data_IF_952257697344
#
_entry.id   IF_952257697344
#
_cell.length_a   1.000
_cell.length_b   1.000
_cell.length_c   1.000
_cell.angle_alpha   90.00
_cell.angle_beta   90.00
_cell.angle_gamma   90.00
#
_symmetry.space_group_name_H-M   'P 1'
#
loop_
_entity.id
_entity.type
_entity.pdbx_description
1 polymer ?
#
# COMPACT_ATOMS: atom_id res chain seq x y z
N UNK A 1 -4.26 -22.01 1.46
CA UNK A 1 -3.73 -20.86 0.41
C UNK A 1 -4.33 -21.60 -1.12
N UNK A 2 -5.04 -20.73 -1.48
CA UNK A 2 -5.26 -20.98 -2.75
C UNK A 2 -5.28 -19.38 -4.09
N UNK A 3 -4.92 -19.66 -4.89
CA UNK A 3 -5.13 -18.83 -5.87
C UNK A 3 -6.79 -18.43 -6.55
N UNK A 4 -6.71 -17.28 -6.56
CA UNK A 4 -8.26 -17.23 -7.19
C UNK A 4 -8.34 -15.86 -7.97
N UNK A 5 -8.46 -16.97 -9.51
CA UNK A 5 -8.88 -15.50 -10.38
C UNK A 5 -9.95 -15.38 -10.71
N UNK A 6 -10.06 -13.37 -10.82
CA UNK A 6 -11.28 -12.98 -10.74
C UNK A 6 -11.77 -13.57 -12.43
N UNK A 7 -13.21 -14.01 -12.51
CA UNK A 7 -13.54 -14.29 -14.21
C UNK A 7 -14.08 -13.45 -14.61
N UNK A 8 -15.03 -12.11 -13.93
CA UNK A 8 -15.49 -11.51 -14.85
C UNK A 8 -15.22 -9.87 -13.83
N UNK A 9 -15.37 -8.81 -14.22
CA UNK A 9 -15.35 -7.30 -13.55
C UNK A 9 -16.78 -7.52 -12.58
N UNK A 10 -16.68 -6.98 -11.36
CA UNK A 10 -17.98 -7.07 -10.39
C UNK A 10 -16.91 -6.30 -9.54
N UNK A 11 -18.05 -5.97 -7.92
CA UNK A 11 -17.76 -6.07 -7.11
C UNK A 11 -17.60 -7.00 -6.16
N UNK A 12 -16.24 -6.30 -5.12
CA UNK A 12 -15.61 -7.92 -4.26
C UNK A 12 -16.82 -8.19 -3.51
N UNK A 13 -17.72 -8.01 -3.06
CA UNK A 13 -18.66 -8.35 -2.21
C UNK A 13 -20.00 -8.87 -2.71
N UNK A 14 -19.72 -8.71 -4.06
CA UNK A 14 -20.85 -9.70 -5.34
C UNK A 14 -20.48 -11.41 -5.62
N UNK A 15 -21.37 -12.23 -4.44
CA UNK A 15 -20.88 -13.54 -4.97
C UNK A 15 -21.97 -14.14 -5.68
N UNK A 16 -22.56 -13.41 -6.81
CA UNK A 16 -23.55 -14.03 -7.57
C UNK A 16 -22.53 -15.11 -8.91
N UNK A 17 -22.67 -15.87 -9.20
CA UNK A 17 -21.83 -16.91 -10.03
C UNK A 17 -22.22 -16.22 -11.29
N UNK A 18 -23.09 -15.54 -11.31
CA UNK A 18 -23.78 -14.46 -13.03
C UNK A 18 -22.97 -13.26 -13.27
N UNK A 19 -23.06 -12.19 -12.42
CA UNK A 19 -22.34 -10.77 -12.26
C UNK A 19 -21.09 -11.03 -11.15
N UNK A 20 -21.26 -11.71 -10.32
CA UNK A 20 -19.44 -11.07 -9.60
C UNK A 20 -18.42 -12.12 -10.20
N UNK A 21 -17.82 -11.29 -9.24
CA UNK A 21 -15.94 -11.62 -10.02
C UNK A 21 -15.32 -12.74 -9.66
N UNK A 22 -15.95 -13.68 -8.67
CA UNK A 22 -15.71 -14.70 -8.10
C UNK A 22 -16.07 -16.05 -8.72
N UNK A 23 -14.58 -17.26 -9.02
CA UNK A 23 -15.04 -18.67 -9.70
C UNK A 23 -16.05 -19.16 -9.30
N UNK A 24 -17.09 -19.96 -9.29
CA UNK A 24 -17.83 -20.82 -8.86
C UNK A 24 -19.38 -21.11 -9.78
N UNK A 25 -20.15 -22.04 -9.79
CA UNK A 25 -20.96 -22.80 -10.93
C UNK A 25 -22.23 -22.38 -10.42
N UNK A 26 -22.34 -22.15 -8.99
CA UNK A 26 -23.58 -21.77 -8.31
C UNK A 26 -23.38 -20.56 -7.67
N UNK A 27 -24.85 -19.81 -6.97
CA UNK A 27 -24.61 -18.96 -5.73
C UNK A 27 -25.13 -18.99 -4.64
N UNK A 28 -24.23 -18.95 -3.33
CA UNK A 28 -23.49 -17.51 -4.10
C UNK A 28 -22.05 -18.62 -4.00
N UNK A 29 -21.13 -18.00 -4.59
CA UNK A 29 -20.01 -18.34 -5.17
C UNK A 29 -18.73 -18.38 -3.81
N UNK A 30 -17.76 -18.97 -3.80
CA UNK A 30 -16.25 -18.82 -2.60
C UNK A 30 -16.07 -17.34 -2.90
N UNK A 31 -16.26 -16.73 -2.12
CA UNK A 31 -15.38 -15.19 -2.02
C UNK A 31 -14.18 -15.72 -1.47
N UNK A 32 -12.98 -15.07 -1.74
CA UNK A 32 -11.82 -15.00 -1.19
C UNK A 32 -11.74 -14.67 0.16
N UNK A 33 -10.67 -15.77 0.65
CA UNK A 33 -10.42 -15.49 2.29
C UNK A 33 -9.27 -15.02 2.76
N UNK A 34 -8.71 -15.30 4.14
CA UNK A 34 -7.71 -14.92 4.84
C UNK A 34 -7.21 -16.45 4.38
N UNK A 35 -5.49 -15.84 3.45
CA UNK A 35 -4.48 -16.89 3.33
C UNK A 35 -4.63 -17.24 1.81
N UNK A 36 -5.43 -16.95 0.73
CA UNK A 36 -5.61 -16.16 -0.28
C UNK A 36 -4.88 -15.82 -0.76
N UNK A 37 -4.08 -16.26 -2.33
CA UNK A 37 -3.92 -15.05 -3.28
C UNK A 37 -4.88 -14.86 -4.49
N UNK A 38 -5.29 -13.45 -4.80
CA UNK A 38 -5.89 -13.45 -5.02
C UNK A 38 -5.73 -12.17 -6.47
N UNK A 39 -6.06 -12.83 -8.35
CA UNK A 39 -5.75 -11.98 -9.04
C UNK A 39 -6.68 -11.41 -9.50
N UNK A 40 -6.71 -10.31 -10.06
CA UNK A 40 -7.81 -9.47 -11.03
C UNK A 40 -7.59 -10.14 -12.19
N UNK A 41 -6.65 -10.37 -12.98
CA UNK A 41 -6.84 -11.38 -14.00
C UNK A 41 -6.52 -10.31 -15.22
N UNK A 42 -7.88 -10.31 -16.15
CA UNK A 42 -7.84 -9.08 -17.27
C UNK A 42 -9.74 -8.32 -16.33
N UNK A 43 -9.92 -8.37 -15.21
CA UNK A 43 -10.96 -8.05 -14.64
C UNK A 43 -10.77 -6.73 -13.78
N UNK A 44 -12.24 -6.30 -13.79
CA UNK A 44 -11.55 -4.64 -12.68
C UNK A 44 -12.67 -5.08 -11.41
N UNK A 45 -11.97 -5.36 -10.20
CA UNK A 45 -12.60 -5.95 -9.09
C UNK A 45 -13.02 -4.55 -8.19
N UNK A 46 -14.24 -3.56 -8.04
CA UNK A 46 -14.49 -2.50 -6.91
C UNK A 46 -14.57 -3.50 -5.66
N UNK A 47 -13.31 -2.68 -5.10
CA UNK A 47 -13.76 -2.94 -3.43
C UNK A 47 -14.19 -2.29 -2.69
N UNK A 48 -15.48 -2.88 -2.40
CA UNK A 48 -17.17 -2.11 -1.97
C UNK A 48 -17.09 -2.57 -0.01
N UNK A 49 -15.90 -3.49 0.31
CA UNK A 49 -15.75 -3.98 1.99
C UNK A 49 -14.77 -4.44 1.83
N UNK A 50 -14.95 -4.49 3.28
CA UNK A 50 -13.19 -5.02 4.06
C UNK A 50 -12.38 -5.89 3.28
N UNK A 51 -11.09 -5.91 2.69
CA UNK A 51 -10.68 -7.10 2.40
C UNK A 51 -9.50 -7.93 3.46
N UNK A 52 -9.45 -9.33 3.08
CA UNK A 52 -8.65 -9.74 4.15
C UNK A 52 -8.19 -10.72 3.63
N UNK A 53 -7.24 -10.79 2.96
CA UNK A 53 -6.44 -11.99 2.10
C UNK A 53 -4.95 -12.26 1.89
N UNK A 54 -4.52 -13.19 1.60
CA UNK A 54 -2.80 -13.00 2.06
C UNK A 54 -2.25 -12.24 0.59
N UNK A 55 -2.77 -11.83 -0.43
CA UNK A 55 -2.32 -10.89 -1.05
C UNK A 55 -3.19 -10.69 -2.22
N UNK A 56 -2.88 -9.57 -2.91
CA UNK A 56 -3.56 -8.91 -3.91
C UNK A 56 -2.48 -8.74 -5.07
N UNK A 57 -2.96 -9.07 -5.94
CA UNK A 57 -1.50 -9.37 -7.04
C UNK A 57 -2.32 -9.00 -8.34
N UNK A 58 -1.73 -8.20 -8.94
CA UNK A 58 -1.86 -7.91 -10.66
C UNK A 58 -1.16 -8.92 -11.48
N UNK A 59 -1.96 -9.69 -12.55
CA UNK A 59 -1.98 -10.05 -13.47
C UNK A 59 -2.91 -9.50 -14.12
N UNK A 60 -2.09 -9.98 -15.93
CA UNK A 60 -2.98 -9.42 -17.09
C UNK A 60 -3.19 -8.19 -17.10
N UNK A 61 -4.30 -7.57 -17.75
CA UNK A 61 -4.44 -6.24 -17.57
C UNK A 61 -5.68 -5.88 -16.81
N UNK A 62 -6.28 -6.60 -15.88
CA UNK A 62 -7.06 -6.29 -14.64
C UNK A 62 -6.54 -5.81 -13.53
N UNK A 63 -7.29 -5.16 -12.71
CA UNK A 63 -6.96 -4.24 -11.06
C UNK A 63 -7.96 -4.44 -10.61
N UNK A 64 -7.94 -4.03 -8.80
CA UNK A 64 -8.86 -4.01 -7.91
C UNK A 64 -8.83 -2.31 -7.95
N UNK A 65 -9.94 -1.90 -7.64
CA UNK A 65 -10.47 -0.31 -8.18
C UNK A 65 -10.98 -0.68 -6.57
N UNK A 66 -10.72 1.37 -6.38
CA UNK A 66 -11.91 1.82 -5.51
C UNK A 66 -12.14 3.56 -6.21
N UNK A 67 -13.60 3.67 -6.32
CA UNK A 67 -14.05 4.37 -7.13
C UNK A 67 -15.14 5.07 -6.37
N UNK A 68 -15.81 4.07 -5.06
CA UNK A 68 -16.67 4.72 -4.50
C UNK A 68 -15.76 5.48 -3.46
N UNK A 69 -17.21 6.69 -2.80
CA UNK A 69 -16.51 7.52 -2.16
C UNK A 69 -17.09 7.11 -0.97
N UNK A 70 -16.49 6.53 0.10
CA UNK A 70 -16.92 6.33 1.69
C UNK A 70 -16.53 7.22 2.46
N UNK A 71 -17.78 7.75 3.44
CA UNK A 71 -17.48 8.67 4.62
C UNK A 71 -17.05 7.89 5.64
N UNK A 72 -15.94 8.18 6.39
CA UNK A 72 -15.39 7.69 7.64
C UNK A 72 -16.68 7.46 8.78
N UNK A 73 -16.92 6.26 9.03
CA UNK A 73 -15.88 5.02 9.34
C UNK A 73 -16.16 4.21 8.59
N UNK A 74 -17.15 4.12 7.06
CA UNK A 74 -17.19 3.21 6.63
C UNK A 74 -16.50 2.37 5.31
N UNK A 75 -15.46 3.23 5.42
CA UNK A 75 -14.16 3.10 4.25
C UNK A 75 -13.59 1.81 4.37
N UNK A 76 -14.11 0.86 3.01
CA UNK A 76 -12.77 -0.75 3.36
C UNK A 76 -11.64 -0.14 3.99
N UNK A 77 -11.38 -2.00 4.65
CA UNK A 77 -10.00 -1.32 4.99
C UNK A 77 -9.16 -2.82 3.88
N UNK A 78 -8.14 -2.66 4.03
CA UNK A 78 -7.03 -4.07 3.08
C UNK A 78 -6.39 -4.12 4.31
N UNK A 79 -6.30 -5.81 4.60
CA UNK A 79 -5.47 -6.91 4.94
C UNK A 79 -4.89 -7.81 3.72
N UNK A 80 -3.72 -7.15 3.41
CA UNK A 80 -3.39 -8.19 2.24
C UNK A 80 -1.97 -7.64 1.51
N UNK A 81 -0.70 -8.20 1.62
CA UNK A 81 0.22 -7.92 0.86
C UNK A 81 -0.23 -7.68 -0.89
N UNK A 82 0.08 -6.30 -1.11
CA UNK A 82 -0.55 -6.15 -2.53
C UNK A 82 1.01 -5.72 -2.96
N UNK A 83 0.75 -6.77 -4.42
CA UNK A 83 2.52 -6.64 -5.36
C UNK A 83 1.60 -6.59 -6.69
N UNK A 84 2.39 -5.66 -7.34
CA UNK A 84 2.44 -5.68 -8.65
C UNK A 84 3.77 -6.39 -9.36
N UNK A 85 3.83 -7.26 -10.09
CA UNK A 85 5.09 -8.59 -10.69
C UNK A 85 5.15 -7.50 -12.08
N UNK A 86 4.12 -7.14 -12.81
CA UNK A 86 4.51 -6.75 -14.21
C UNK A 86 3.62 -5.81 -15.10
N UNK A 87 3.29 -5.08 -14.40
CA UNK A 87 1.79 -4.08 -14.86
C UNK A 87 2.28 -3.07 -15.14
N UNK A 88 2.42 -2.12 -15.87
CA UNK A 88 2.66 -0.60 -15.94
C UNK A 88 1.02 0.39 -15.43
N UNK A 89 0.49 -0.21 -14.43
CA UNK A 89 -0.04 0.41 -13.86
C UNK A 89 -0.53 0.20 -12.04
N UNK A 90 -1.06 0.35 -11.36
CA UNK A 90 -1.28 0.15 -10.03
C UNK A 90 -1.76 -1.24 -9.83
N UNK A 91 -1.39 -2.45 -8.96
CA UNK A 91 -2.69 -3.66 -8.67
C UNK A 91 -3.64 -3.06 -7.75
N UNK A 92 -3.79 -1.94 -7.29
CA UNK A 92 -4.82 -1.54 -6.66
C UNK A 92 -4.98 0.11 -7.08
N UNK A 93 -6.04 0.26 -7.89
CA UNK A 93 -6.33 1.49 -7.98
C UNK A 93 -7.74 2.73 -7.54
N UNK A 94 -7.29 4.04 -6.83
CA UNK A 94 -7.99 4.82 -6.02
C UNK A 94 -7.96 5.82 -6.94
N UNK A 95 -9.31 5.65 -7.68
CA UNK A 95 -9.66 7.02 -8.72
C UNK A 95 -10.85 7.57 -8.31
N UNK A 96 -10.64 8.99 -8.52
CA UNK A 96 -11.89 10.14 -9.06
C UNK A 96 -12.37 10.62 -7.83
N UNK A 97 -11.68 10.56 -6.65
CA UNK A 97 -11.93 10.43 -5.33
C UNK A 97 -12.33 9.48 -4.48
N UNK A 98 -12.28 8.15 -5.05
CA UNK A 98 -12.46 7.21 -4.55
C UNK A 98 -11.62 7.32 -2.47
N UNK A 99 -12.29 6.68 -1.92
CA UNK A 99 -11.78 6.45 -0.28
C UNK A 99 -11.51 5.00 0.29
N UNK A 100 -10.65 4.63 0.94
CA UNK A 100 -10.34 3.53 1.41
C UNK A 100 -9.52 3.68 2.91
N UNK A 101 -9.95 2.73 4.10
CA UNK A 101 -9.19 2.90 5.09
C UNK A 101 -8.08 2.61 5.18
N UNK A 102 -7.63 2.15 6.25
CA UNK A 102 -6.18 1.13 6.24
C UNK A 102 -6.04 0.27 5.32
N UNK A 103 -4.23 0.26 4.91
CA UNK A 103 -4.06 -0.41 4.11
C UNK A 103 -3.13 -1.46 5.18
N UNK A 104 -3.13 -3.13 5.72
CA UNK A 104 -2.01 -3.48 6.88
C UNK A 104 -1.63 -4.62 5.41
N UNK A 105 -0.13 -4.67 5.25
CA UNK A 105 0.80 -5.32 4.32
C UNK A 105 1.72 -4.88 3.53
N UNK A 106 2.59 -5.71 3.10
CA UNK A 106 3.55 -4.91 2.53
C UNK A 106 3.12 -4.15 0.99
N UNK A 107 3.80 -2.94 0.57
CA UNK A 107 3.48 -2.92 -0.65
C UNK A 107 4.62 -2.99 -1.55
N UNK A 108 4.60 -3.97 -2.55
CA UNK A 108 5.65 -4.32 -3.55
C UNK A 108 5.57 -4.03 -5.11
N UNK A 109 6.46 -3.13 -5.32
CA UNK A 109 6.43 -2.69 -7.25
C UNK A 109 7.13 -3.71 -7.42
N UNK A 110 6.25 -3.78 -9.30
CA UNK A 110 6.89 -4.50 -9.98
C UNK A 110 8.35 -3.88 -11.03
N UNK A 111 9.15 -4.60 -11.72
CA UNK A 111 10.12 -4.42 -12.81
C UNK A 111 9.84 -3.54 -14.12
N UNK A 112 8.42 -3.66 -13.96
CA UNK A 112 8.20 -2.80 -15.28
C UNK A 112 7.73 -1.66 -15.11
N UNK A 113 8.28 -0.71 -16.27
CA UNK A 113 8.11 1.23 -16.12
C UNK A 113 6.86 1.56 -15.85
N UNK A 114 6.52 2.22 -14.81
CA UNK A 114 5.13 2.77 -14.60
C UNK A 114 4.32 1.19 -13.16
N UNK A 115 4.55 0.01 -12.80
CA UNK A 115 4.55 -0.45 -12.24
C UNK A 115 4.78 -0.03 -10.84
N UNK A 116 3.45 -0.41 -10.09
CA UNK A 116 3.48 0.13 -8.46
C UNK A 116 2.65 -0.67 -7.86
N UNK A 117 2.67 -0.64 -6.93
CA UNK A 117 1.19 -1.84 -6.01
C UNK A 117 0.01 -0.91 -5.82
N UNK A 118 -0.19 0.32 -5.43
CA UNK A 118 -1.45 1.13 -5.27
C UNK A 118 -0.59 2.22 -5.98
N UNK A 119 -1.52 2.94 -7.01
CA UNK A 119 -1.83 3.97 -7.69
C UNK A 119 -3.29 5.16 -7.26
N UNK A 120 -2.74 5.87 -6.44
CA UNK A 120 -3.71 7.07 -6.23
C UNK A 120 -3.63 8.17 -7.03
N UNK A 121 -4.94 8.06 -7.92
CA UNK A 121 -4.97 9.59 -8.53
C UNK A 121 -5.92 10.25 -8.00
N UNK A 122 -6.28 10.76 -7.02
CA UNK A 122 -6.49 11.86 -6.36
C UNK A 122 -7.72 11.21 -4.89
N UNK A 123 -7.64 10.28 -4.94
CA UNK A 123 -8.28 9.68 -3.73
C UNK A 123 -7.51 9.55 -2.17
N UNK A 124 -8.30 8.99 -1.44
CA UNK A 124 -8.33 9.23 0.36
C UNK A 124 -7.90 7.55 0.10
N UNK A 125 -6.74 7.45 0.77
CA UNK A 125 -6.35 6.45 1.67
C UNK A 125 -6.04 6.93 3.28
N UNK A 126 -6.40 6.06 4.11
CA UNK A 126 -5.59 5.81 5.27
C UNK A 126 -4.24 5.82 6.08
N UNK A 127 -4.31 4.98 6.98
CA UNK A 127 -2.99 4.90 6.77
C UNK A 127 -2.58 3.14 6.61
N UNK A 128 -1.18 3.45 6.12
CA UNK A 128 -0.46 2.27 5.45
C UNK A 128 0.27 1.55 6.54
N UNK A 129 0.35 0.51 7.02
CA UNK A 129 0.95 -0.47 8.22
C UNK A 129 1.73 -1.63 6.98
N UNK A 130 2.87 -1.12 6.62
CA UNK A 130 3.54 -2.78 6.06
C UNK A 130 4.59 -2.22 5.37
N UNK A 131 5.92 -2.65 4.94
CA UNK A 131 6.82 -2.45 4.02
C UNK A 131 6.60 -2.00 3.12
N UNK A 132 7.31 -0.86 1.91
CA UNK A 132 7.51 -0.41 0.84
C UNK A 132 8.75 -1.19 0.36
N UNK A 133 8.29 -1.42 -0.83
CA UNK A 133 9.38 -2.53 -1.65
C UNK A 133 8.97 -2.21 -3.14
N UNK A 134 10.68 -1.43 -3.12
CA UNK A 134 10.92 -1.34 -4.86
C UNK A 134 11.03 -1.66 -5.46
N UNK A 135 10.46 -1.84 -6.89
CA UNK A 135 10.80 -3.04 -7.81
C UNK A 135 12.65 -2.73 -8.40
N UNK A 136 12.95 -3.63 -8.87
CA UNK A 136 14.42 -4.11 -8.96
C UNK A 136 15.11 -2.39 -10.30
N UNK A 137 14.08 -2.57 -11.04
CA UNK A 137 14.30 -0.84 -11.90
C UNK A 137 13.87 0.15 -11.35
N UNK A 138 14.05 0.51 -9.57
CA UNK A 138 13.39 2.11 -9.05
C UNK A 138 11.91 1.77 -9.04
N UNK A 139 11.17 1.54 -9.54
CA UNK A 139 9.48 1.61 -9.89
C UNK A 139 9.71 1.62 -7.77
N UNK A 140 8.40 2.85 -7.54
CA UNK A 140 8.24 3.10 -6.26
C UNK A 140 6.54 2.16 -5.91
N UNK A 141 6.68 1.71 -4.64
CA UNK A 141 5.56 0.68 -4.87
C UNK A 141 4.14 1.59 -4.64
N UNK A 142 3.82 2.59 -4.22
CA UNK A 142 2.86 3.66 -4.47
C UNK A 142 3.15 4.92 -4.85
N UNK A 143 1.88 5.32 -6.02
CA UNK A 143 2.13 6.47 -6.92
C UNK A 143 0.71 7.42 -5.96
N UNK A 144 1.14 8.60 -5.76
CA UNK A 144 0.23 9.72 -4.81
C UNK A 144 0.39 9.71 -3.52
N UNK A 145 -0.58 10.39 -2.97
CA UNK A 145 -0.41 10.93 -1.61
C UNK A 145 -0.61 9.64 -0.77
N UNK A 146 -0.07 9.60 0.39
CA UNK A 146 0.06 8.58 1.30
C UNK A 146 0.82 8.46 2.79
N UNK A 147 0.51 8.34 3.49
CA UNK A 147 0.88 8.08 4.78
C UNK A 147 1.24 6.86 5.20
N UNK A 148 2.40 6.66 5.87
CA UNK A 148 3.51 5.29 6.61
C UNK A 148 2.93 5.05 8.02
N UNK A 149 2.78 4.47 8.58
CA UNK A 149 2.50 4.14 10.20
C UNK A 149 4.27 4.12 10.67
N UNK A 150 4.24 4.77 11.64
CA UNK A 150 5.82 4.77 12.69
C UNK A 150 5.12 3.39 12.83
N UNK A 151 6.47 2.26 12.09
CA UNK A 151 6.58 1.12 13.11
C UNK A 151 7.79 0.88 12.35
N UNK A 152 8.77 0.12 13.47
CA UNK A 152 9.78 -0.07 13.33
C UNK A 152 9.96 -1.51 12.46
N UNK A 153 9.11 -1.87 12.07
CA UNK A 153 9.00 -3.63 11.11
C UNK A 153 9.02 -2.92 9.33
N UNK A 154 8.29 -2.10 9.75
CA UNK A 154 7.79 -1.23 8.21
C UNK A 154 9.17 -0.39 7.25
N UNK A 155 9.54 -1.31 6.64
CA UNK A 155 11.11 -0.85 5.44
C UNK A 155 10.50 -0.25 4.96
N UNK A 156 11.69 0.60 3.86
CA UNK A 156 11.35 1.33 2.82
C UNK A 156 12.68 0.97 1.81
N UNK A 157 12.14 -0.32 1.28
CA UNK A 157 13.60 -0.64 0.39
C UNK A 157 13.28 -0.34 -1.14
N UNK A 158 14.86 0.53 -1.43
CA UNK A 158 14.95 1.55 -2.77
C UNK A 158 15.91 0.33 -3.15
N UNK A 159 16.03 0.52 -4.69
CA UNK A 159 17.22 0.27 -5.57
C UNK A 159 18.04 1.21 -6.26
N UNK A 160 19.16 0.47 -5.65
CA UNK A 160 20.36 1.57 -6.21
C UNK A 160 20.78 1.30 -7.58
N UNK A 161 21.22 2.43 -8.36
CA UNK A 161 21.49 2.48 -9.74
C UNK A 161 22.16 1.17 -10.20
N UNK A 162 23.12 0.63 -9.53
CA UNK A 162 24.00 -0.76 -9.16
C UNK A 162 23.33 -2.04 -9.13
N UNK A 163 21.83 -1.94 -8.67
CA UNK A 163 20.98 -3.12 -8.18
C UNK A 163 21.46 -3.58 -7.31
N UNK A 164 22.07 -2.62 -6.06
CA UNK A 164 22.10 -3.18 -5.01
C UNK A 164 20.69 -3.01 -4.22
N UNK A 165 20.25 -3.45 -3.22
CA UNK A 165 18.99 -2.97 -2.67
C UNK A 165 19.89 -2.31 -1.17
N UNK A 166 18.94 -0.23 -0.86
CA UNK A 166 18.91 0.23 0.20
C UNK A 166 18.09 0.10 1.07
N UNK A 167 17.90 -0.40 2.30
CA UNK A 167 16.50 -0.18 2.72
C UNK A 167 16.58 0.61 4.28
N UNK A 168 16.27 2.00 3.97
CA UNK A 168 15.23 2.77 4.98
C UNK A 168 14.64 2.06 5.94
N UNK A 169 14.91 1.96 7.42
CA UNK A 169 13.67 2.02 8.39
C UNK A 169 12.93 3.05 9.01
N UNK A 170 12.06 2.50 8.91
CA UNK A 170 10.69 3.51 9.42
C UNK A 170 10.57 3.42 10.68
N UNK A 171 12.04 3.48 11.02
CA UNK A 171 11.81 4.08 12.36
C UNK A 171 12.31 5.54 12.72
N UNK A 172 11.39 5.81 13.86
CA UNK A 172 11.37 7.54 14.48
C UNK A 172 12.64 7.57 15.63
N UNK A 173 13.30 8.26 15.60
CA UNK A 173 13.89 8.77 16.76
C UNK A 173 13.86 8.48 17.82
N UNK A 174 14.61 7.49 18.12
CA UNK A 174 14.38 7.48 19.88
C UNK A 174 13.78 8.41 20.73
N UNK A 175 13.24 8.34 21.68
CA UNK A 175 12.61 9.55 22.19
C UNK A 175 14.12 10.40 22.76
N UNK A 176 14.76 9.65 23.57
CA UNK A 176 16.07 10.29 24.12
C UNK A 176 16.80 11.22 22.96
N UNK A 177 16.64 10.88 21.74
CA UNK A 177 17.22 11.35 20.94
C UNK A 177 16.56 12.86 19.89
N UNK A 178 15.56 13.00 20.67
CA UNK A 178 14.24 14.19 19.83
C UNK A 178 14.52 15.00 21.50
N UNK A 179 14.52 16.43 21.09
CA UNK A 179 14.37 17.43 21.98
C UNK A 179 13.45 17.34 23.07
N UNK A 180 13.34 17.40 24.25
CA UNK A 180 12.18 16.99 25.78
C UNK A 180 10.96 18.55 24.59
N UNK A 181 9.84 17.86 25.04
CA UNK A 181 8.54 18.65 24.97
C UNK A 181 8.77 18.53 23.29
N UNK A 182 9.15 18.20 22.43
CA UNK A 182 8.53 18.03 21.29
C UNK A 182 7.70 16.43 20.94
N UNK A 183 6.91 16.92 20.16
CA UNK A 183 5.56 15.83 19.74
C UNK A 183 6.08 15.47 18.55
N UNK A 184 6.32 14.32 18.32
CA UNK A 184 6.43 13.77 16.97
C UNK A 184 5.27 12.25 16.91
N UNK A 185 5.66 11.68 15.72
CA UNK A 185 4.73 10.74 15.55
C UNK A 185 3.15 11.24 15.72
N UNK A 186 2.62 12.26 15.27
CA UNK A 186 0.95 12.49 15.43
C UNK A 186 1.07 12.76 17.13
N UNK A 187 2.01 12.97 18.33
CA UNK A 187 1.66 13.31 19.30
C UNK A 187 1.56 12.05 20.66
N UNK A 188 1.99 11.30 19.61
CA UNK A 188 1.56 9.41 20.42
C UNK A 188 3.20 9.61 21.19
N UNK A 189 3.98 10.47 20.74
CA UNK A 189 5.36 10.56 21.45
C UNK A 189 5.70 11.59 21.20
N UNK A 190 6.74 11.90 22.52
CA UNK A 190 7.31 12.89 23.23
C UNK A 190 9.03 13.31 23.63
N UNK A 191 9.46 13.97 23.33
CA UNK A 191 11.27 13.97 23.27
C UNK A 191 11.43 14.09 24.56
N UNK A 192 12.46 13.36 24.62
CA UNK A 192 13.22 13.22 26.24
C UNK A 192 14.36 13.89 26.16
N UNK A 193 15.30 14.21 25.11
CA UNK A 193 16.36 14.63 25.11
C UNK A 193 16.80 15.99 25.88
N UNK A 194 17.53 16.07 26.97
CA UNK A 194 17.57 17.20 27.86
C UNK A 194 18.44 18.69 26.78
N UNK A 195 17.67 19.41 27.27
CA UNK A 195 18.19 21.06 26.72
C UNK A 195 19.47 21.03 27.00
N UNK A 196 20.53 20.88 25.77
CA UNK A 196 21.82 20.94 25.65
C UNK A 196 22.88 19.79 24.90
N UNK A 197 22.02 18.63 24.46
CA UNK A 197 22.13 17.67 23.69
C UNK A 197 22.42 18.36 22.21
N UNK A 198 23.57 18.63 21.72
CA UNK A 198 23.88 18.82 20.27
C UNK A 198 23.69 17.46 19.32
N UNK A 199 22.58 17.40 18.48
CA UNK A 199 22.65 16.48 17.67
C UNK A 199 22.80 17.70 16.28
N UNK A 200 23.88 17.09 15.36
CA UNK A 200 24.25 17.89 14.41
C UNK A 200 23.02 17.95 13.54
N UNK A 201 22.66 19.23 12.54
CA UNK A 201 21.54 18.85 11.66
C UNK A 201 21.75 17.89 10.54
N UNK A 202 20.90 17.03 10.74
CA UNK A 202 20.18 15.68 9.76
C UNK A 202 18.81 16.40 9.39
N UNK A 203 19.24 17.19 7.96
CA UNK A 203 17.87 17.65 7.34
C UNK A 203 17.72 16.41 6.70
N UNK A 204 16.57 16.01 6.16
CA UNK A 204 16.18 14.89 5.33
C UNK A 204 14.60 16.08 4.43
N UNK A 205 14.95 16.06 3.48
CA UNK A 205 14.23 17.30 2.35
C UNK A 205 14.22 15.94 1.30
N UNK A 206 12.71 16.09 1.27
CA UNK A 206 11.91 14.98 0.63
C UNK A 206 11.50 16.03 -0.84
N UNK A 207 11.95 16.66 -1.28
CA UNK A 207 11.50 17.33 -2.21
C UNK A 207 12.09 16.58 -3.71
N UNK A 208 11.04 16.84 -4.90
CA UNK A 208 10.83 15.73 -6.14
C UNK A 208 12.12 16.92 -6.93
N UNK A 209 13.10 15.57 -6.56
CA UNK A 209 14.37 15.73 -8.13
C UNK A 209 15.31 14.82 -7.26
N UNK A 210 15.58 14.40 -5.87
CA UNK A 210 16.77 13.47 -5.63
C UNK A 210 16.60 13.94 -3.71
N UNK A 211 17.17 12.87 -3.02
CA UNK A 211 17.84 13.32 -1.82
C UNK A 211 18.76 13.30 -1.54
N UNK A 212 19.19 14.71 -0.87
CA UNK A 212 20.50 14.94 -0.50
C UNK A 212 20.63 15.20 1.44
N UNK A 213 22.04 14.54 1.78
CA UNK A 213 21.52 14.58 3.07
C UNK A 213 23.59 15.00 3.05
N UNK A 214 23.42 16.36 4.17
CA UNK A 214 24.00 16.98 4.22
C UNK A 214 24.12 17.25 5.79
#
# INVERSE_FOLDING_TARGET
MAIIVAVRSGNWSDTSHVTGPWPGASTPTTKPGVGDTVQAGDCVVEIDEDVHVAMLEATGSGYFAVSNVYPAPQRPNITAAIVNNEKANGTLQINGGGTIGDITGDLTAGDADGACAVYNDGGTIGDIDGSLICGATGQFPIFGPFRLVANPANNVTFRQPNGNPWTLSNDYPAPADVRSGVEYDRGTQTGEMAAGGSIGPVSIVIGGGGIRIS
#
